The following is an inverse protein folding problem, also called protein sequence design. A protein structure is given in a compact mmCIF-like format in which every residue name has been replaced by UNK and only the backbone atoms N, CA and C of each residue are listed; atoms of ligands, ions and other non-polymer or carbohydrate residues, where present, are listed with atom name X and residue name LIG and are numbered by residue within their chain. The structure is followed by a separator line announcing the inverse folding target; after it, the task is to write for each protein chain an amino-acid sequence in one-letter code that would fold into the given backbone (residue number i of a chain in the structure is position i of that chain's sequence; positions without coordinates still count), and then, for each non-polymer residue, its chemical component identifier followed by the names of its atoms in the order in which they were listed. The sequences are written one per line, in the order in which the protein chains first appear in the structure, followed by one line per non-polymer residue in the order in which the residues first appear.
data_IF_166746511183
#
_entry.id   IF_166746511183
#
_cell.length_a   1.000
_cell.length_b   1.000
_cell.length_c   1.000
_cell.angle_alpha   90.00
_cell.angle_beta   90.00
_cell.angle_gamma   90.00
#
_symmetry.space_group_name_H-M   'P 1'
#
loop_
_entity.id
_entity.type
_entity.pdbx_description
1 polymer ?
#
# COMPACT_ATOMS: atom_id res chain seq x y z
N UNK A 1 13.46 1.00 3.72
CA UNK A 1 11.65 0.25 3.59
C UNK A 1 11.95 -1.18 3.07
N UNK A 2 13.31 -1.65 2.48
CA UNK A 2 13.24 -3.01 2.30
C UNK A 2 13.25 -4.06 2.48
N UNK A 3 12.30 -4.36 3.43
CA UNK A 3 12.06 -5.58 4.13
C UNK A 3 10.64 -5.51 4.19
N UNK A 4 10.27 -4.69 3.78
CA UNK A 4 8.51 -4.67 3.65
C UNK A 4 8.31 -4.96 2.96
N UNK A 5 6.77 -6.59 3.19
CA UNK A 5 6.25 -6.88 1.59
C UNK A 5 5.02 -5.91 1.42
N UNK A 6 4.59 -6.26 0.21
CA UNK A 6 3.31 -5.35 -0.09
C UNK A 6 2.44 -6.55 -0.27
N UNK A 7 1.73 -6.82 -0.04
CA UNK A 7 0.50 -7.78 -0.29
C UNK A 7 -0.77 -7.50 -0.46
N UNK A 8 -1.25 -7.92 -1.89
CA UNK A 8 -2.49 -7.41 -2.35
C UNK A 8 -3.13 -9.09 -2.66
N UNK A 9 -4.56 -8.91 -1.99
CA UNK A 9 -5.33 -10.20 -2.47
C UNK A 9 -6.44 -9.43 -3.66
N UNK A 10 -6.34 -10.11 -4.75
CA UNK A 10 -7.36 -10.12 -5.69
C UNK A 10 -8.63 -10.91 -4.76
N UNK A 11 -9.81 -11.32 -6.13
CA UNK A 11 -10.82 -12.01 -5.71
C UNK A 11 -11.04 -13.16 -5.84
N UNK A 12 -9.89 -13.89 -5.93
CA UNK A 12 -9.55 -15.15 -5.78
C UNK A 12 -8.04 -15.72 -5.46
N UNK A 13 -7.78 -16.86 -4.58
CA UNK A 13 -6.29 -17.80 -4.56
C UNK A 13 -5.76 -17.12 -5.61
N UNK A 14 -5.62 -17.18 -6.89
CA UNK A 14 -5.12 -17.23 -8.09
C UNK A 14 -5.01 -15.88 -8.35
N UNK A 15 -5.58 -14.91 -7.73
CA UNK A 15 -5.33 -13.70 -8.59
C UNK A 15 -5.07 -12.95 -7.39
N UNK A 16 -3.14 -12.70 -7.03
CA UNK A 16 -2.66 -11.61 -6.19
C UNK A 16 -1.31 -11.12 -6.77
N UNK A 17 -0.97 -10.05 -5.94
CA UNK A 17 0.73 -9.59 -5.83
C UNK A 17 1.04 -10.26 -4.41
N UNK A 18 2.48 -10.23 -4.76
CA UNK A 18 3.27 -10.56 -3.53
C UNK A 18 4.74 -9.44 -3.68
N UNK A 19 5.02 -8.49 -3.25
CA UNK A 19 6.27 -7.56 -3.54
C UNK A 19 6.91 -8.06 -2.52
N UNK A 20 8.33 -7.70 -2.73
CA UNK A 20 9.53 -7.44 -1.36
C UNK A 20 10.98 -7.32 -2.09
N UNK A 21 11.98 -6.09 -1.61
CA UNK A 21 13.05 -5.77 -2.19
C UNK A 21 12.95 -5.56 -3.75
N UNK A 22 13.57 -5.96 -4.52
CA UNK A 22 13.49 -5.64 -5.99
C UNK A 22 12.54 -6.52 -6.57
N UNK A 23 11.81 -7.65 -6.05
CA UNK A 23 10.93 -8.75 -6.60
C UNK A 23 9.52 -8.78 -6.41
N UNK A 24 8.90 -9.26 -6.72
CA UNK A 24 7.58 -9.86 -7.04
C UNK A 24 7.15 -10.82 -7.70
N UNK A 25 6.17 -11.76 -7.12
CA UNK A 25 5.55 -12.45 -7.71
C UNK A 25 3.90 -12.06 -7.79
N UNK A 26 3.40 -12.42 -9.17
CA UNK A 26 1.83 -11.75 -9.28
C UNK A 26 1.10 -13.31 -10.07
N UNK A 27 0.08 -13.72 -9.90
CA UNK A 27 -0.90 -14.37 -10.26
C UNK A 27 -2.34 -13.90 -10.97
N UNK A 28 -2.56 -14.20 -12.27
CA UNK A 28 -4.28 -13.74 -12.22
C UNK A 28 -4.05 -12.65 -12.32
N UNK A 29 -2.83 -11.65 -12.00
CA UNK A 29 -3.35 -10.27 -12.36
C UNK A 29 -3.48 -9.78 -13.93
N UNK A 30 -4.18 -8.69 -14.49
CA UNK A 30 -4.04 -8.39 -15.96
C UNK A 30 -2.90 -8.12 -16.23
N UNK A 31 -2.81 -7.93 -17.57
CA UNK A 31 -1.24 -7.80 -18.31
C UNK A 31 -1.14 -6.22 -18.51
N UNK A 32 -2.12 -5.11 -18.37
CA UNK A 32 -1.88 -3.31 -17.96
C UNK A 32 -1.09 -3.38 -16.47
N UNK A 33 -0.99 -4.43 -15.77
CA UNK A 33 -0.04 -4.00 -14.17
C UNK A 33 1.25 -4.35 -14.95
N UNK A 34 1.75 -5.29 -15.71
CA UNK A 34 2.92 -5.72 -16.37
C UNK A 34 4.05 -4.67 -16.20
N UNK A 35 3.69 -3.50 -17.07
CA UNK A 35 4.75 -2.33 -18.00
C UNK A 35 4.97 -1.17 -16.39
N UNK A 36 3.73 -1.74 -15.63
CA UNK A 36 3.81 -0.49 -14.22
C UNK A 36 4.74 -1.31 -13.17
N UNK A 37 4.45 -2.64 -12.75
CA UNK A 37 5.45 -3.16 -11.96
C UNK A 37 6.98 -3.44 -12.19
N UNK A 38 6.95 -3.72 -13.52
CA UNK A 38 8.24 -3.27 -14.24
C UNK A 38 9.09 -2.81 -14.09
N UNK A 39 8.62 -1.64 -13.75
CA UNK A 39 9.27 0.06 -13.79
C UNK A 39 9.51 0.16 -12.60
N UNK A 40 8.68 -0.65 -11.12
CA UNK A 40 8.59 0.32 -10.25
C UNK A 40 8.98 -0.97 -9.60
N UNK A 41 10.01 -1.84 -9.39
CA UNK A 41 10.62 -2.93 -8.04
C UNK A 41 9.45 -2.22 -6.73
N UNK A 42 9.35 -3.73 -6.34
CA UNK A 42 8.26 -3.92 -4.86
C UNK A 42 9.00 -2.80 -3.55
N UNK A 43 10.07 -2.51 -3.54
CA UNK A 43 11.08 -1.51 -2.51
C UNK A 43 10.36 -0.46 -2.80
N UNK A 44 9.97 -0.07 -4.04
CA UNK A 44 9.19 1.37 -4.26
C UNK A 44 7.89 1.73 -3.96
N UNK A 45 7.29 0.47 -4.16
CA UNK A 45 5.29 0.43 -3.57
C UNK A 45 5.26 0.45 -1.96
N UNK A 46 4.40 1.72 -1.72
CA UNK A 46 4.06 1.44 -0.76
C UNK A 46 2.90 0.84 -0.28
N UNK A 47 1.91 0.73 -1.12
CA UNK A 47 0.43 -0.48 -1.41
C UNK A 47 0.39 -0.63 -2.67
N UNK A 48 -0.60 -1.97 -2.26
CA UNK A 48 -1.48 -2.04 -4.20
C UNK A 48 -2.88 -2.69 -3.47
N UNK A 49 -3.82 -2.14 -4.24
CA UNK A 49 -5.16 -2.98 -4.29
C UNK A 49 -5.50 -3.46 -5.50
N UNK A 50 -6.13 -4.35 -5.24
CA UNK A 50 -6.70 -5.16 -6.21
C UNK A 50 -8.18 -5.29 -6.15
N UNK A 51 -9.17 -5.01 -7.36
CA UNK A 51 -10.67 -5.12 -7.46
C UNK A 51 -10.96 -6.70 -7.83
N UNK A 52 -12.12 -6.76 -8.00
CA UNK A 52 -12.81 -7.86 -7.87
C UNK A 52 -12.26 -8.39 -9.45
N UNK A 53 -12.17 -7.63 -10.49
CA UNK A 53 -12.21 -8.63 -11.83
C UNK A 53 -10.27 -7.95 -12.36
N UNK A 54 -9.80 -7.85 -11.16
CA UNK A 54 -8.21 -7.78 -11.26
C UNK A 54 -7.43 -6.65 -11.83
N UNK A 55 -8.95 -5.44 -11.47
CA UNK A 55 -8.26 -4.22 -11.80
C UNK A 55 -7.15 -3.24 -10.63
N UNK A 56 -6.80 -2.31 -10.61
CA UNK A 56 -5.73 -2.50 -9.70
C UNK A 56 -5.26 -1.40 -9.54
N UNK A 57 -5.14 -0.18 -8.11
CA UNK A 57 -4.08 0.75 -7.92
C UNK A 57 -2.83 0.57 -7.46
N UNK A 58 -1.88 1.41 -7.69
CA UNK A 58 -1.19 1.04 -6.20
C UNK A 58 0.14 2.77 -6.06
N UNK A 59 0.37 2.95 -5.09
CA UNK A 59 1.28 4.02 -4.89
C UNK A 59 2.94 3.66 -4.95
N UNK A 60 3.66 4.25 -5.56
CA UNK A 60 4.76 4.57 -5.71
C UNK A 60 5.33 5.63 -4.73
N UNK A 61 6.06 5.02 -4.01
CA UNK A 61 6.91 6.09 -2.31
C UNK A 61 8.00 6.87 -3.04
N UNK A 62 8.66 6.83 -3.90
CA UNK A 62 9.21 8.29 -4.50
C UNK A 62 8.91 9.06 -4.98
N UNK A 63 7.94 9.08 -5.87
CA UNK A 63 7.34 10.26 -6.91
C UNK A 63 5.98 10.28 -6.25
N UNK A 64 5.31 9.79 -4.79
CA UNK A 64 4.21 10.10 -4.41
C UNK A 64 2.83 10.19 -5.46
N UNK A 65 3.01 9.06 -6.47
CA UNK A 65 2.31 9.14 -7.48
C UNK A 65 1.81 7.71 -7.35
N UNK A 66 0.18 7.85 -7.77
CA UNK A 66 -0.70 6.73 -7.70
C UNK A 66 -0.78 6.40 -9.06
N UNK A 67 -0.87 5.20 -9.71
CA UNK A 67 -1.06 4.47 -10.50
C UNK A 67 -1.99 3.62 -10.57
N UNK A 68 -3.06 3.46 -11.42
CA UNK A 68 -3.97 2.58 -11.37
C UNK A 68 -4.44 1.89 -13.13
N UNK A 69 -5.25 0.65 -13.05
CA UNK A 69 -5.97 0.24 -14.42
C UNK A 69 -6.42 0.95 -15.17
N UNK A 70 -6.56 1.05 -16.49
CA UNK A 70 -8.20 1.50 -16.88
C UNK A 70 -8.93 0.68 -16.86
N UNK A 71 -9.61 0.19 -16.31
CA UNK A 71 -10.47 -0.74 -16.29
C UNK A 71 -11.45 -0.55 -15.06
N UNK A 72 -10.39 0.28 -13.51
CA UNK A 72 -11.11 0.39 -12.64
C UNK A 72 -12.44 1.51 -12.82
N UNK A 73 -13.80 1.13 -12.14
CA UNK A 73 -14.65 2.07 -12.28
C UNK A 73 -14.31 3.63 -12.06
N UNK A 74 -15.54 4.05 -13.17
CA UNK A 74 -15.37 5.75 -13.69
C UNK A 74 -15.44 6.44 -11.92
N UNK A 75 -16.30 6.05 -11.48
CA UNK A 75 -16.56 6.64 -10.01
C UNK A 75 -15.39 6.44 -8.92
N UNK A 76 -14.61 5.53 -9.27
CA UNK A 76 -13.46 5.59 -8.86
C UNK A 76 -12.42 6.17 -8.78
N UNK A 77 -12.15 6.32 -10.51
CA UNK A 77 -11.62 7.24 -11.33
C UNK A 77 -11.19 8.68 -10.91
N UNK A 78 -12.34 9.03 -11.17
CA UNK A 78 -12.67 10.24 -11.00
C UNK A 78 -12.41 11.10 -9.24
N UNK A 79 -12.58 10.20 -8.26
CA UNK A 79 -12.06 10.43 -6.94
C UNK A 79 -10.52 10.17 -7.23
N UNK A 80 -9.36 8.93 -7.57
CA UNK A 80 -7.95 8.99 -7.69
C UNK A 80 -7.43 9.80 -8.26
N UNK A 81 -7.84 10.67 -9.45
CA UNK A 81 -7.85 11.84 -10.26
C UNK A 81 -8.29 13.04 -10.09
N UNK A 82 -9.28 13.22 -8.68
CA UNK A 82 -9.18 14.65 -8.29
C UNK A 82 -8.03 15.03 -7.88
N UNK A 83 -8.79 16.82 -7.59
CA UNK A 83 -7.06 17.48 -7.08
C UNK A 83 -7.39 17.71 -5.77
N UNK A 84 -6.44 17.55 -4.67
CA UNK A 84 -5.66 17.03 -4.95
C UNK A 84 -5.58 15.43 -5.24
N UNK A 85 -5.18 14.15 -5.77
CA UNK A 85 -5.06 13.32 -5.93
C UNK A 85 -4.74 12.55 -5.06
N UNK A 86 -5.69 11.13 -5.20
CA UNK A 86 -5.90 10.64 -3.88
C UNK A 86 -4.47 9.82 -3.39
N UNK A 87 -4.28 9.74 -2.12
CA UNK A 87 -2.93 9.29 -1.52
C UNK A 87 -3.30 7.82 -0.96
N UNK A 88 -4.35 7.23 -1.34
CA UNK A 88 -4.23 5.85 -0.40
C UNK A 88 -5.79 5.35 -1.08
N UNK A 89 -5.64 4.53 -1.58
CA UNK A 89 -6.94 3.44 -2.62
C UNK A 89 -7.27 2.20 -1.92
N UNK A 90 -8.34 2.06 -1.84
CA UNK A 90 -8.79 0.17 -1.50
C UNK A 90 -10.24 0.09 -2.42
N UNK A 91 -9.58 -1.40 -2.86
CA UNK A 91 -11.20 -1.76 -2.95
C UNK A 91 -11.84 -2.83 -2.30
N UNK A 92 -12.73 -3.31 -2.26
CA UNK A 92 -13.87 -4.23 -1.63
C UNK A 92 -13.93 -5.60 -2.51
N UNK A 93 -14.79 -6.08 -2.07
CA UNK A 93 -15.11 -7.02 -2.69
C UNK A 93 -15.51 -7.59 -3.90
N UNK A 94 -16.47 -6.18 -4.24
CA UNK A 94 -17.10 -6.27 -5.10
C UNK A 94 -16.62 -4.84 -6.09
N UNK A 95 -16.80 -5.00 -7.34
CA UNK A 95 -16.52 -3.71 -8.14
C UNK A 95 -16.95 -2.10 -7.63
N UNK A 96 -18.00 -2.22 -6.92
CA UNK A 96 -18.80 -0.77 -6.70
C UNK A 96 -18.20 -0.69 -5.53
N UNK A 97 -17.19 -1.38 -4.64
CA UNK A 97 -16.97 -0.66 -3.29
C UNK A 97 -15.59 -0.40 -3.23
N UNK A 98 -15.09 0.74 -2.91
CA UNK A 98 -13.87 1.11 -2.65
C UNK A 98 -14.21 2.19 -1.63
N UNK A 99 -12.71 3.05 -1.05
CA UNK A 99 -12.45 4.23 -0.24
C UNK A 99 -11.24 4.39 -0.88
N UNK A 100 -11.53 5.91 -1.24
CA UNK A 100 -9.99 7.02 -1.89
C UNK A 100 -9.60 8.36 -0.74
N UNK A 101 -8.59 8.40 -0.35
CA UNK A 101 -8.66 8.90 0.77
C UNK A 101 -7.17 10.48 -0.02
N UNK A 102 -7.68 11.48 0.16
CA UNK A 102 -6.90 12.69 -0.44
C UNK A 102 -6.96 13.52 0.76
N UNK A 103 -5.31 13.86 0.46
CA UNK A 103 -4.48 14.86 1.25
C UNK A 103 -5.22 16.00 1.31
N UNK A 104 -6.08 16.82 2.98
CA UNK A 104 -6.06 17.99 3.26
C UNK A 104 -8.23 18.02 2.59
N UNK A 105 -8.21 16.91 1.73
CA UNK A 105 -9.77 17.10 1.61
C UNK A 105 -10.72 16.09 1.98
N UNK A 106 -10.14 15.08 2.70
CA UNK A 106 -11.31 13.66 3.34
C UNK A 106 -11.03 12.66 2.71
N UNK A 107 -11.81 12.24 2.55
CA UNK A 107 -12.23 10.80 1.72
C UNK A 107 -13.26 10.80 1.03
N UNK A 108 -13.65 10.18 0.09
CA UNK A 108 -14.61 9.65 -0.54
C UNK A 108 -14.76 8.03 -0.53
N UNK A 109 -15.87 7.49 -1.11
CA UNK A 109 -16.35 5.82 -0.92
C UNK A 109 -17.54 5.44 -1.61
N UNK A 110 -17.84 4.45 -2.01
CA UNK A 110 -18.91 3.52 -2.05
C UNK A 110 -18.61 2.62 -2.05
N UNK A 111 -20.09 2.02 -0.60
CA UNK A 111 -20.09 1.22 -0.56
C UNK A 111 -21.67 0.80 -0.05
N UNK A 112 -22.01 -0.90 -0.09
CA UNK A 112 -23.49 -1.16 0.26
C UNK A 112 -24.37 -0.75 1.38
N UNK A 113 -25.29 -0.92 1.31
CA UNK A 113 -26.07 0.13 2.00
C UNK A 113 -25.71 -0.51 3.69
N UNK A 114 -25.84 -1.84 3.99
CA UNK A 114 -25.62 -2.11 5.29
C UNK A 114 -24.12 -1.41 5.58
N UNK A 115 -23.16 -1.14 4.83
CA UNK A 115 -21.84 -1.14 5.19
C UNK A 115 -21.72 0.48 5.66
N UNK A 116 -22.89 1.47 4.98
CA UNK A 116 -22.78 2.81 4.85
C UNK A 116 -23.43 2.82 6.58
N UNK A 117 -24.57 2.14 7.25
CA UNK A 117 -24.99 1.82 8.34
C UNK A 117 -23.86 1.76 9.97
N UNK A 118 -22.76 0.55 9.52
CA UNK A 118 -21.17 0.49 10.13
C UNK A 118 -21.07 1.70 10.11
N UNK A 119 -20.73 2.42 9.10
CA UNK A 119 -20.07 3.57 8.62
C UNK A 119 -20.63 4.66 9.70
N UNK A 120 -21.53 4.61 9.63
CA UNK A 120 -22.44 5.90 10.97
C UNK A 120 -22.09 5.37 12.04
N UNK A 121 -22.52 3.90 12.75
CA UNK A 121 -22.04 3.56 14.17
C UNK A 121 -20.64 3.96 14.32
N UNK A 122 -20.20 3.89 13.34
CA UNK A 122 -18.04 4.13 13.68
C UNK A 122 -17.91 5.35 13.89
N UNK A 123 -18.54 6.47 12.76
CA UNK A 123 -18.45 7.82 12.79
C UNK A 123 -18.78 8.61 14.88
N UNK A 124 -20.48 7.88 15.17
CA UNK A 124 -20.56 8.08 16.28
C UNK A 124 -20.15 7.73 17.28
N UNK A 125 -19.07 6.35 17.22
CA UNK A 125 -18.10 5.67 18.44
C UNK A 125 -16.84 7.27 18.83
N UNK A 126 -16.51 7.27 17.00
CA UNK A 126 -15.26 8.35 17.60
C UNK A 126 -15.54 9.50 17.56
N UNK A 127 -16.21 9.95 18.11
CA UNK A 127 -17.38 11.64 18.33
C UNK A 127 -17.83 12.08 17.46
N UNK A 128 -18.23 11.71 16.03
CA UNK A 128 -18.80 12.48 15.09
C UNK A 128 -18.57 12.31 14.04
N UNK A 129 -19.15 12.52 12.75
CA UNK A 129 -18.73 12.76 11.62
C UNK A 129 -17.50 13.25 10.86
N UNK A 130 -17.52 14.60 11.81
CA UNK A 130 -16.14 15.51 11.56
C UNK A 130 -15.22 15.23 12.02
N UNK A 131 -15.00 14.17 13.34
CA UNK A 131 -14.16 14.08 13.97
C UNK A 131 -13.23 12.56 13.00
N UNK A 132 -14.32 12.16 12.43
CA UNK A 132 -14.12 10.81 11.85
C UNK A 132 -13.39 11.61 10.37
N UNK A 133 -14.11 12.45 9.63
CA UNK A 133 -13.67 12.53 8.11
C UNK A 133 -12.34 13.06 8.57
N UNK A 134 -11.87 14.17 9.68
CA UNK A 134 -10.41 14.17 9.96
C UNK A 134 -9.58 13.39 10.45
N UNK A 135 -9.99 12.04 10.92
CA UNK A 135 -8.83 11.40 11.55
C UNK A 135 -8.54 10.23 10.50
N UNK A 136 -9.98 9.81 9.94
CA UNK A 136 -9.70 8.77 9.07
C UNK A 136 -8.34 8.83 7.80
N UNK A 137 -7.52 7.50 7.94
CA UNK A 137 -6.11 7.17 6.90
C UNK A 137 -6.81 6.34 5.70
N UNK A 138 -7.80 5.34 5.56
CA UNK A 138 -8.14 4.25 5.48
C UNK A 138 -9.13 4.03 5.78
N UNK A 139 -9.93 2.77 4.66
CA UNK A 139 -10.55 1.85 4.87
C UNK A 139 -9.73 0.35 4.46
N UNK A 140 -10.00 -0.81 5.54
CA UNK A 140 -9.74 -1.83 4.73
C UNK A 140 -11.27 -2.81 4.50
N UNK A 141 -11.28 -3.63 3.29
CA UNK A 141 -12.72 -4.64 3.51
C UNK A 141 -12.45 -5.81 2.80
N UNK A 142 -12.11 -6.59 3.79
CA UNK A 142 -12.66 -8.12 3.56
C UNK A 142 -13.50 -8.98 3.55
N UNK A 143 -13.79 -10.24 3.76
CA UNK A 143 -15.24 -10.76 3.00
C UNK A 143 -16.14 -10.04 3.69
N UNK A 144 -17.21 -10.04 2.89
CA UNK A 144 -18.49 -10.29 3.90
C UNK A 144 -18.68 -8.55 3.90
N UNK A 145 -19.04 -8.38 5.12
CA UNK A 145 -19.31 -7.08 5.82
C UNK A 145 -17.96 -6.73 6.94
N UNK A 146 -17.12 -7.25 6.66
CA UNK A 146 -15.76 -6.88 7.39
C UNK A 146 -14.99 -5.95 7.09
N UNK A 147 -14.86 -5.00 8.10
CA UNK A 147 -14.53 -3.35 7.42
C UNK A 147 -13.21 -2.87 8.66
N UNK A 148 -11.85 -2.71 8.68
CA UNK A 148 -11.14 -2.04 9.28
C UNK A 148 -10.87 -0.30 9.15
N UNK A 149 -11.39 0.32 9.93
CA UNK A 149 -11.16 2.15 9.72
C UNK A 149 -10.04 2.19 10.32
N UNK A 150 -8.81 2.78 9.87
CA UNK A 150 -7.69 3.24 10.11
C UNK A 150 -7.46 4.50 10.32
N UNK A 151 -6.85 5.21 11.26
CA UNK A 151 -6.98 6.74 12.28
C UNK A 151 -5.42 6.91 12.18
N UNK A 152 -5.11 7.74 12.21
CA UNK A 152 -4.22 8.71 13.10
C UNK A 152 -3.79 8.23 14.01
N UNK A 153 -4.43 8.20 15.47
CA UNK A 153 -4.19 7.69 16.36
C UNK A 153 -4.82 6.58 16.96
N UNK A 154 -5.16 5.19 15.96
CA UNK A 154 -5.36 3.87 16.26
C UNK A 154 -6.08 3.41 15.22
N UNK A 155 -6.50 2.43 15.40
CA UNK A 155 -7.84 1.93 14.52
C UNK A 155 -9.21 1.17 14.69
N UNK A 156 -10.11 1.26 14.45
CA UNK A 156 -11.30 0.70 14.67
C UNK A 156 -11.91 -0.49 13.92
N UNK A 157 -12.76 -1.38 13.94
CA UNK A 157 -12.97 -2.66 13.39
C UNK A 157 -14.25 -2.68 13.14
N UNK A 158 -14.88 -3.65 12.50
CA UNK A 158 -16.35 -4.20 12.41
C UNK A 158 -16.08 -5.42 11.76
N UNK A 159 -16.17 -6.49 12.07
CA UNK A 159 -16.29 -8.07 11.90
C UNK A 159 -17.88 -8.03 11.36
N UNK A 160 -18.11 -9.25 10.61
CA UNK A 160 -19.34 -9.66 10.30
C UNK A 160 -19.12 -11.32 11.17
N UNK A 161 -20.36 -12.24 11.19
CA UNK A 161 -20.45 -13.51 11.98
C UNK A 161 -19.32 -14.34 11.70
N UNK A 162 -19.02 -14.27 10.43
CA UNK A 162 -17.92 -15.09 10.18
C UNK A 162 -16.39 -14.98 10.31
N UNK A 163 -16.11 -13.85 10.68
CA UNK A 163 -14.90 -13.48 10.87
C UNK A 163 -15.01 -13.18 12.24
N UNK A 164 -15.79 -12.72 13.61
CA UNK A 164 -16.38 -13.02 14.71
C UNK A 164 -15.78 -13.85 15.62
N UNK A 165 -14.63 -13.72 16.73
CA UNK A 165 -14.33 -14.48 17.59
C UNK A 165 -12.84 -15.16 16.47
N UNK A 166 -12.80 -14.71 15.31
CA UNK A 166 -11.76 -15.57 14.38
C UNK A 166 -9.88 -15.07 14.86
N UNK A 167 -9.11 -15.76 14.19
CA UNK A 167 -7.43 -15.20 14.27
C UNK A 167 -7.34 -13.95 13.94
N UNK A 168 -8.10 -12.86 12.63
CA UNK A 168 -8.31 -11.89 12.49
C UNK A 168 -8.20 -11.30 13.82
N UNK A 169 -9.64 -11.00 13.93
CA UNK A 169 -10.15 -10.42 15.16
C UNK A 169 -9.34 -10.28 16.87
N UNK A 170 -9.11 -11.67 16.89
CA UNK A 170 -8.14 -11.56 18.58
C UNK A 170 -6.68 -10.83 18.21
N UNK A 171 -6.48 -10.67 16.90
CA UNK A 171 -5.13 -10.05 16.48
C UNK A 171 -5.40 -8.65 16.77
N UNK A 172 -6.44 -8.14 16.13
CA UNK A 172 -6.91 -7.11 16.16
C UNK A 172 -7.19 -6.68 17.55
N UNK A 173 -7.74 -7.27 18.25
CA UNK A 173 -8.13 -6.99 19.68
C UNK A 173 -7.01 -6.86 20.61
N UNK A 174 -5.74 -7.41 20.54
CA UNK A 174 -4.68 -7.42 20.99
C UNK A 174 -4.01 -6.31 20.76
N UNK A 175 -3.82 -5.62 19.60
CA UNK A 175 -3.81 -3.97 19.40
C UNK A 175 -4.19 -2.90 19.18
N UNK A 176 -5.58 -3.18 19.09
CA UNK A 176 -6.40 -2.05 19.86
C UNK A 176 -6.58 -1.54 20.79
N UNK A 177 -6.36 -2.18 22.08
CA UNK A 177 -6.22 -2.09 23.58
C UNK A 177 -4.80 -1.78 24.27
N UNK A 178 -4.06 -1.94 23.42
CA UNK A 178 -2.57 -1.53 23.72
C UNK A 178 -2.62 0.15 24.39
N UNK A 179 -1.78 0.43 24.85
CA UNK A 179 -1.84 1.76 25.71
C UNK A 179 0.11 2.24 25.55
N UNK A 180 -0.06 2.81 24.51
CA UNK A 180 -0.75 3.70 23.65
C UNK A 180 -1.31 2.60 22.77
N UNK A 181 -2.24 2.91 22.08
CA UNK A 181 -3.01 2.10 20.60
C UNK A 181 -2.39 1.74 19.54
N UNK A 182 -2.45 0.92 19.37
CA UNK A 182 -0.97 0.79 17.95
C UNK A 182 -2.05 1.43 16.90
N UNK A 183 -1.55 2.19 15.80
CA UNK A 183 -2.19 2.31 14.52
C UNK A 183 -1.70 1.03 13.51
N UNK A 184 -2.62 1.06 12.62
CA UNK A 184 -2.87 0.49 11.05
C UNK A 184 -2.06 1.36 9.94
N UNK A 185 -1.02 0.34 9.32
CA UNK A 185 -0.55 1.31 8.35
C UNK A 185 -0.76 0.99 7.06
N UNK A 186 -0.82 2.10 5.99
CA UNK A 186 -1.68 1.63 4.86
C UNK A 186 -0.71 0.66 4.05
N UNK A 187 -1.41 -0.19 3.11
CA UNK A 187 -0.74 -1.20 2.42
C UNK A 187 -0.69 -2.85 3.48
N UNK A 188 -2.05 -2.25 4.21
CA UNK A 188 -2.11 -3.53 4.92
C UNK A 188 -3.86 -3.75 4.13
N UNK A 189 -3.77 -5.37 4.07
CA UNK A 189 -4.91 -6.09 2.90
C UNK A 189 -5.80 -6.73 3.86
N UNK A 190 -7.22 -7.14 3.66
CA UNK A 190 -8.09 -8.00 4.12
C UNK A 190 -8.05 -8.98 2.99
N UNK A 191 -8.61 -9.91 2.92
CA UNK A 191 -8.79 -11.19 2.08
C UNK A 191 -10.77 -11.00 1.55
N UNK A 192 -10.32 -10.48 0.45
CA UNK A 192 -11.98 -10.26 0.09
C UNK A 192 -13.01 -11.85 0.09
N UNK A 193 -12.46 -12.93 -0.14
CA UNK A 193 -13.10 -13.84 -0.17
C UNK A 193 -12.53 -15.42 0.72
N UNK A 194 -12.09 -14.92 1.96
CA UNK A 194 -11.83 -15.44 3.35
C UNK A 194 -11.40 -14.78 4.15
N UNK A 195 -11.85 -14.98 4.87
CA UNK A 195 -11.70 -13.80 6.63
C UNK A 195 -10.39 -14.82 7.59
N UNK A 196 -10.10 -15.67 7.21
CA UNK A 196 -8.57 -16.16 7.89
C UNK A 196 -7.66 -15.90 7.08
N UNK A 197 -7.66 -15.33 6.14
CA UNK A 197 -6.35 -14.45 5.05
C UNK A 197 -6.05 -13.08 4.87
N UNK A 198 -5.34 -12.43 5.28
CA UNK A 198 -5.24 -10.94 5.75
C UNK A 198 -3.25 -10.52 5.39
N UNK A 199 -3.40 -9.82 5.48
CA UNK A 199 -1.52 -8.55 6.03
C UNK A 199 -2.27 -7.85 6.37
N UNK A 200 -1.57 -7.72 7.96
CA UNK A 200 -1.72 -6.24 8.73
C UNK A 200 -0.39 -5.90 9.20
N UNK A 201 -0.12 -4.67 9.09
CA UNK A 201 0.81 -3.88 9.77
C UNK A 201 0.61 -2.70 10.69
N UNK A 202 1.02 -3.22 11.81
CA UNK A 202 1.25 -2.22 12.98
C UNK A 202 1.80 -1.42 13.34
N UNK A 203 1.66 -0.43 13.75
CA UNK A 203 2.95 0.62 14.21
C UNK A 203 2.62 1.04 15.47
N UNK A 204 3.70 1.13 16.19
CA UNK A 204 3.90 1.62 17.41
C UNK A 204 4.23 3.15 17.72
N UNK A 205 3.18 3.75 18.17
CA UNK A 205 2.92 5.03 17.73
C UNK A 205 4.32 5.52 19.18
N UNK A 206 4.93 5.06 19.41
CA UNK A 206 6.16 5.32 20.26
C UNK A 206 7.34 5.17 19.98
N UNK A 207 7.52 3.66 19.01
CA UNK A 207 9.19 3.86 18.95
C UNK A 207 8.89 3.71 17.52
N UNK A 208 7.91 3.83 16.59
CA UNK A 208 7.51 3.94 15.47
C UNK A 208 7.98 2.50 14.77
N UNK A 209 8.14 1.46 15.69
CA UNK A 209 8.12 -0.05 15.09
C UNK A 209 6.79 -0.45 14.22
N UNK A 210 7.37 -1.37 12.82
CA UNK A 210 6.21 -2.11 12.70
C UNK A 210 6.25 -3.47 12.63
N UNK A 211 5.39 -3.85 13.03
CA UNK A 211 5.06 -5.03 13.30
C UNK A 211 4.07 -5.53 12.45
N UNK A 212 4.59 -7.01 11.53
CA UNK A 212 3.28 -7.63 10.46
C UNK A 212 3.18 -8.72 10.54
N UNK A 213 1.86 -8.92 10.56
CA UNK A 213 1.52 -10.51 10.39
C UNK A 213 0.51 -10.59 9.29
N UNK A 214 0.59 -12.37 9.27
CA UNK A 214 0.20 -12.51 7.89
C UNK A 214 -1.06 -13.56 7.81
N UNK A 215 -1.92 -14.31 7.56
CA UNK A 215 -1.98 -15.47 7.27
C UNK A 215 -2.67 -15.51 5.47
N UNK A 216 -1.86 -16.04 5.26
CA UNK A 216 -2.00 -16.36 3.59
C UNK A 216 -2.43 -17.91 3.04
N UNK A 217 -2.90 -18.19 1.92
CA UNK A 217 -2.88 -18.75 1.22
C UNK A 217 -1.19 -19.57 1.30
N UNK A 218 -1.62 -20.71 0.87
CA UNK A 218 0.10 -21.72 0.42
C UNK A 218 0.73 -21.38 -0.19
N UNK A 219 0.18 -21.23 -1.58
CA UNK A 219 0.67 -20.79 -2.77
C UNK A 219 1.34 -19.23 -2.42
N UNK A 220 0.76 -18.61 -1.69
CA UNK A 220 1.19 -17.23 -1.17
C UNK A 220 2.24 -16.89 -0.76
N UNK A 221 2.26 -17.73 0.55
CA UNK A 221 3.25 -17.97 1.58
C UNK A 221 4.13 -18.31 0.92
N UNK A 222 4.17 -19.23 0.28
CA UNK A 222 5.51 -20.07 0.09
C UNK A 222 6.19 -19.48 -1.04
N UNK A 223 5.70 -18.69 -2.24
CA UNK A 223 6.00 -17.38 -2.68
C UNK A 223 6.82 -16.02 -1.98
N UNK A 224 6.25 -15.59 -1.06
CA UNK A 224 6.37 -15.06 0.27
C UNK A 224 7.23 -15.18 0.59
N UNK A 225 8.02 -16.77 0.90
CA UNK A 225 8.93 -17.53 1.67
C UNK A 225 10.18 -17.49 0.93
N UNK A 226 10.13 -17.28 -0.62
CA UNK A 226 11.29 -17.32 -1.40
C UNK A 226 11.58 -16.03 -2.22
N UNK A 227 10.70 -15.03 -1.71
CA UNK A 227 10.94 -13.31 -1.95
C UNK A 227 12.18 -13.44 -0.58
N UNK A 228 11.61 -13.92 0.55
CA UNK A 228 12.43 -13.00 1.73
C UNK A 228 14.07 -13.88 1.10
N UNK A 229 14.00 -15.54 1.21
CA UNK A 229 14.71 -16.61 0.73
C UNK A 229 15.98 -15.46 0.07
N UNK A 230 15.52 -15.07 -1.24
CA UNK A 230 16.07 -14.30 -2.00
C UNK A 230 16.61 -12.56 -1.54
N UNK A 231 15.53 -12.58 -0.97
CA UNK A 231 16.33 -10.56 -0.67
C UNK A 231 18.13 -11.53 0.92
N UNK A 232 17.76 -12.61 0.99
CA UNK A 232 18.69 -12.66 2.29
C UNK A 232 19.92 -13.14 1.77
N UNK A 233 20.04 -12.85 0.13
CA UNK A 233 21.47 -13.16 -0.56
C UNK A 233 22.17 -11.98 -0.59
N UNK A 234 23.50 -12.01 -0.91
CA UNK A 234 24.61 -10.81 -0.91
C UNK A 234 23.94 -10.15 -1.65
N UNK A 235 23.68 -10.49 -3.06
CA UNK A 235 23.07 -10.12 -4.32
C UNK A 235 22.01 -8.98 -4.39
N UNK A 236 21.27 -9.73 -3.80
CA UNK A 236 19.63 -8.73 -3.73
C UNK A 236 20.16 -7.96 -2.52
N UNK A 237 20.81 -8.11 -1.66
CA UNK A 237 21.02 -6.59 -0.73
C UNK A 237 21.96 -5.41 -1.24
N UNK A 238 23.12 -6.37 -2.34
CA UNK A 238 23.80 -5.19 -3.04
C UNK A 238 22.77 -4.15 -3.67
N UNK A 239 21.47 -5.23 -4.72
CA UNK A 239 21.11 -4.72 -5.84
C UNK A 239 19.85 -3.43 -4.77
N UNK A 240 19.80 -4.29 -4.03
CA UNK A 240 18.63 -2.89 -2.93
C UNK A 240 19.21 -1.66 -2.37
N UNK A 241 20.85 -2.01 -1.79
CA UNK A 241 21.94 -1.26 -1.62
C UNK A 241 21.55 0.34 -2.49
N UNK A 242 22.27 -0.54 -4.33
CA UNK A 242 22.74 0.42 -5.59
C UNK A 242 21.00 1.10 -5.71
N UNK A 243 20.01 0.37 -5.22
CA UNK A 243 18.48 1.33 -5.87
C UNK A 243 18.40 2.49 -4.77
N UNK A 244 18.56 1.98 -3.32
CA UNK A 244 18.33 2.89 -2.31
C UNK A 244 19.07 4.07 -2.10
N UNK A 245 20.51 3.91 -3.15
CA UNK A 245 21.66 5.25 -3.19
C UNK A 245 20.50 6.02 -4.36
N UNK A 246 20.52 5.28 -5.21
CA UNK A 246 19.40 6.01 -6.99
C UNK A 246 18.50 7.03 -6.04
N UNK A 247 17.32 6.12 -4.94
CA UNK A 247 16.06 7.09 -5.07
C UNK A 247 16.54 8.10 -4.19
N UNK A 248 17.06 8.12 -3.20
CA UNK A 248 18.22 9.40 -2.26
C UNK A 248 18.11 10.38 -3.37
N UNK A 249 19.34 10.17 -4.64
CA UNK A 249 19.75 11.18 -5.55
C UNK A 249 18.47 11.90 -5.96
N UNK A 250 17.35 11.28 -6.76
CA UNK A 250 15.93 11.59 -7.25
C UNK A 250 15.32 11.83 -6.01
N UNK A 251 15.14 11.57 -4.90
CA UNK A 251 13.90 12.22 -3.94
C UNK A 251 14.53 13.81 -3.46
N UNK A 252 16.14 14.15 -3.49
CA UNK A 252 17.11 15.11 -3.33
C UNK A 252 16.36 16.51 -4.66
N UNK A 253 16.64 15.82 -5.80
CA UNK A 253 16.38 16.67 -6.67
C UNK A 253 15.09 17.00 -6.94
N UNK A 254 14.04 16.51 -6.38
CA UNK A 254 12.48 17.42 -6.46
C UNK A 254 12.24 17.78 -5.36
N UNK A 255 13.14 18.53 -4.70
CA UNK A 255 12.80 19.01 -3.83
C UNK A 255 12.13 20.48 -3.85
N UNK A 256 10.58 20.63 -3.51
CA UNK A 256 9.81 21.65 -3.34
C UNK A 256 9.61 22.48 -1.93
N UNK A 257 10.43 24.04 -2.11
CA UNK A 257 10.67 24.54 -1.12
C UNK A 257 9.08 25.90 -1.31
N UNK A 258 8.47 25.75 -0.30
CA UNK A 258 7.36 26.54 -0.33
C UNK A 258 8.08 27.94 -0.03
N UNK A 259 7.87 29.19 -0.79
CA UNK A 259 8.27 30.80 -0.44
C UNK A 259 7.29 31.25 -0.53
N UNK A 260 6.33 31.87 0.77
CA UNK A 260 5.19 32.83 0.65
C UNK A 260 3.77 32.14 0.24
N UNK A 261 3.83 30.50 0.04
CA UNK A 261 2.78 29.70 0.48
C UNK A 261 2.23 29.32 -1.55
N UNK A 262 3.50 29.86 -2.07
CA UNK A 262 3.81 29.28 -3.34
C UNK A 262 4.99 27.71 -4.11
N UNK A 263 4.67 26.68 -4.48
CA UNK A 263 5.38 26.19 -4.60
C UNK A 263 6.76 26.58 -5.89
N UNK A 264 7.32 26.50 -4.98
CA UNK A 264 9.22 26.75 -6.08
C UNK A 264 9.76 25.48 -5.74
N UNK A 265 9.98 24.83 -7.41
CA UNK A 265 10.31 24.20 -7.79
C UNK A 265 11.78 24.41 -8.11
N UNK A 266 12.96 23.78 -7.32
CA UNK A 266 14.41 23.90 -7.70
C UNK A 266 14.85 22.56 -8.60
N UNK A 267 14.86 22.44 -9.84
CA UNK A 267 15.83 21.84 -10.36
C UNK A 267 17.39 21.80 -10.18
N UNK A 268 17.85 21.29 -8.94
CA UNK A 268 19.50 21.21 -8.52
C UNK A 268 19.94 21.26 -10.24
N UNK A 269 20.22 21.11 -11.01
CA UNK A 269 21.30 20.95 -12.01
C UNK A 269 22.53 20.48 -12.08
N UNK A 270 22.40 18.69 -11.36
CA UNK A 270 23.34 17.58 -10.96
C UNK A 270 23.54 17.63 -12.56
N UNK A 271 24.59 18.53 -12.96
CA UNK A 271 25.11 17.96 -14.09
C UNK A 271 26.57 17.77 -13.68
N UNK A 272 27.60 16.73 -14.04
CA UNK A 272 28.51 15.94 -13.74
C UNK A 272 28.54 15.01 -12.37
N UNK A 273 27.95 15.59 -11.45
CA UNK A 273 27.86 14.19 -10.47
C UNK A 273 27.04 13.17 -11.24
N UNK A 274 26.12 13.01 -11.25
CA UNK A 274 25.30 11.36 -11.78
C UNK A 274 26.18 10.88 -13.30
N UNK A 275 26.88 11.70 -13.87
CA UNK A 275 27.65 11.41 -14.90
C UNK A 275 28.95 10.34 -14.85
N UNK A 276 29.47 11.05 -14.03
CA UNK A 276 30.04 9.73 -13.08
C UNK A 276 29.94 8.77 -12.30
N UNK A 277 28.93 8.83 -11.58
CA UNK A 277 28.68 7.62 -11.45
C UNK A 277 27.86 6.57 -12.33
N UNK A 278 27.40 6.85 -13.44
CA UNK A 278 27.31 5.78 -14.73
C UNK A 278 28.56 5.65 -15.17
N UNK A 279 29.94 6.38 -15.05
CA UNK A 279 31.22 5.57 -15.77
C UNK A 279 31.33 4.74 -14.64
N UNK A 280 31.36 4.60 -13.21
CA UNK A 280 32.36 3.83 -12.62
C UNK A 280 31.20 2.22 -12.57
N UNK A 281 29.72 2.33 -13.30
CA UNK A 281 29.60 0.68 -13.00
C UNK A 281 29.79 -0.15 -14.63
N UNK A 282 30.29 0.36 -15.66
CA UNK A 282 29.99 -0.05 -16.17
C UNK A 282 32.24 -0.58 -17.28
N UNK A 283 32.68 -1.17 -16.19
CA UNK A 283 33.77 -1.77 -16.40
C UNK A 283 33.79 -2.61 -18.06
N UNK A 284 33.76 -2.00 -19.40
CA UNK A 284 34.00 -2.19 -20.43
C UNK A 284 35.39 -2.89 -20.63
N UNK A 285 35.43 -4.64 -20.71
CA UNK A 285 35.80 -5.35 -21.09
C UNK A 285 36.21 -5.60 -22.39
N UNK A 286 37.15 -4.71 -23.17
CA UNK A 286 37.79 -5.26 -24.59
C UNK A 286 38.28 -6.14 -24.91
N UNK A 287 38.55 -6.92 -24.87
CA UNK A 287 39.27 -7.84 -26.20
C UNK A 287 39.15 -7.93 -27.50
N UNK A 288 40.49 -7.54 -27.90
CA UNK A 288 40.79 -7.72 -29.29
C UNK A 288 41.15 -8.89 -29.70
N UNK A 289 40.49 -9.85 -30.72
CA UNK A 289 41.75 -9.99 -32.04
C UNK A 289 40.68 -9.76 -33.18
#
# INVERSE_FOLDING_TARGET
MSNIPVIAFGSSPDVYYIGLGMRYYMAGMPESVRPTIQKLPAIQLQWMSIEEDGSWATREGYGCRTEFSTSVTQGAIDKIKAFPAADYVTFGPTKSIFCAITPGQGWAGSMADEQIEKLREMQASVGGEDVFNQGLKGILFGKGMTMIFMFKGGFSYYTDSEAEGGKMESLLNEYIYRQPAWTLERGSTLCPWNVDYYFLKFKDPESSTIKMFWSLPQSMADNLADLQATLATPEAQQAIANHEQLGLVLATSNYVQYTNGWPVYFTQNLSIAAANALRVSTGAYVYRW
#
